data_IF_417553818232
#
_entry.id   IF_417553818232
#
_cell.length_a   1.000
_cell.length_b   1.000
_cell.length_c   1.000
_cell.angle_alpha   90.00
_cell.angle_beta   90.00
_cell.angle_gamma   90.00
#
_symmetry.space_group_name_H-M   'P 1'
#
loop_
_entity.id
_entity.type
_entity.pdbx_description
1 polymer ?
#
# COMPACT_ATOMS: atom_id res chain seq x y z
N UNK A 1 1.87 9.97 7.11
CA UNK A 1 2.24 8.71 7.75
C UNK A 1 1.27 8.46 8.59
N UNK A 2 0.50 9.22 9.26
CA UNK A 2 -0.56 9.24 10.28
C UNK A 2 -1.58 7.94 9.81
N UNK A 3 -2.11 8.50 8.71
CA UNK A 3 -3.47 8.01 7.98
C UNK A 3 -2.75 6.18 7.58
N UNK A 4 -2.06 5.96 7.41
CA UNK A 4 -1.38 4.38 7.02
C UNK A 4 -1.26 3.84 7.84
N UNK A 5 -0.77 4.43 8.96
CA UNK A 5 -0.09 3.64 10.75
C UNK A 5 -1.66 3.00 11.10
N UNK A 6 -2.94 4.72 10.50
CA UNK A 6 -4.42 3.95 11.43
C UNK A 6 -5.35 3.12 10.64
N UNK A 7 -5.44 2.72 9.76
CA UNK A 7 -5.38 1.74 8.34
C UNK A 7 -5.00 0.75 8.97
N UNK A 8 -3.83 0.00 9.03
CA UNK A 8 -2.94 -0.80 9.40
C UNK A 8 -3.10 -0.91 11.16
N UNK A 9 -3.73 0.10 11.87
CA UNK A 9 -3.90 -0.43 12.99
C UNK A 9 -5.38 -1.40 13.36
N UNK A 10 -6.20 -0.70 12.42
CA UNK A 10 -7.55 -1.66 11.72
C UNK A 10 -7.87 -3.02 11.64
N UNK A 11 -6.36 -3.68 10.84
CA UNK A 11 -6.15 -4.81 10.45
C UNK A 11 -5.75 -5.58 11.84
N UNK A 12 -4.91 -4.92 12.94
CA UNK A 12 -4.60 -5.61 14.07
C UNK A 12 -5.51 -6.07 14.86
N UNK A 13 -6.75 -4.64 14.97
CA UNK A 13 -8.04 -5.04 15.66
C UNK A 13 -8.51 -6.38 15.16
N UNK A 14 -8.24 -7.07 13.88
CA UNK A 14 -9.57 -7.96 13.66
C UNK A 14 -9.02 -9.30 14.18
N UNK A 15 -9.80 -10.06 14.31
CA UNK A 15 -9.72 -11.43 15.09
C UNK A 15 -9.12 -12.25 13.98
N UNK A 16 -7.87 -12.30 13.81
CA UNK A 16 -7.09 -12.85 12.47
C UNK A 16 -5.47 -12.59 13.34
N UNK A 17 -4.58 -13.80 12.86
CA UNK A 17 -3.64 -13.44 13.31
C UNK A 17 -2.33 -13.15 12.69
N UNK A 18 -1.67 -11.73 12.94
CA UNK A 18 -0.73 -11.46 12.05
C UNK A 18 0.60 -12.02 11.40
N UNK A 19 0.38 -12.19 10.12
CA UNK A 19 1.52 -13.13 10.02
C UNK A 19 2.95 -12.67 9.09
N UNK A 20 2.80 -11.41 8.66
CA UNK A 20 3.53 -10.66 8.07
C UNK A 20 3.28 -9.29 8.27
N UNK A 21 4.09 -8.39 8.92
CA UNK A 21 3.59 -6.93 8.97
C UNK A 21 4.97 -6.10 8.57
N UNK A 22 5.09 -5.26 7.27
CA UNK A 22 6.84 -5.03 7.34
C UNK A 22 6.14 -3.24 6.26
N UNK A 23 7.39 -2.95 6.28
CA UNK A 23 7.63 -1.47 4.75
C UNK A 23 7.26 -2.51 3.49
N UNK A 24 6.37 -1.25 2.68
CA UNK A 24 6.27 -1.81 1.61
C UNK A 24 6.71 -0.62 0.55
N UNK A 25 6.74 -1.36 -0.90
CA UNK A 25 6.89 -0.19 -1.81
C UNK A 25 6.12 -0.61 -3.11
N UNK A 26 5.22 0.03 -3.74
CA UNK A 26 4.70 0.05 -5.30
C UNK A 26 4.90 1.07 -6.12
N UNK A 27 5.22 1.12 -7.04
CA UNK A 27 5.83 2.28 -8.16
C UNK A 27 6.93 3.68 -7.02
N UNK A 28 7.49 2.76 -6.02
CA UNK A 28 8.33 3.80 -5.54
C UNK A 28 7.27 4.16 -4.10
N UNK A 29 6.13 4.01 -4.33
CA UNK A 29 5.61 4.66 -3.27
C UNK A 29 5.21 3.79 -2.14
N UNK A 30 5.52 4.84 -0.86
CA UNK A 30 5.93 3.95 0.33
C UNK A 30 4.33 3.64 0.85
N UNK A 31 4.34 2.54 1.67
CA UNK A 31 3.42 1.70 2.11
C UNK A 31 3.83 0.65 2.94
N UNK A 32 2.45 -0.12 3.95
CA UNK A 32 2.92 -0.96 4.62
C UNK A 32 2.46 -2.10 4.04
N UNK A 33 2.49 -3.01 4.06
CA UNK A 33 2.05 -4.40 3.79
C UNK A 33 1.68 -5.07 5.08
N UNK A 34 0.56 -6.35 4.72
CA UNK A 34 0.00 -6.47 5.97
C UNK A 34 -0.17 -8.19 5.39
N UNK A 35 -0.18 -9.07 6.20
CA UNK A 35 -0.49 -10.85 5.91
C UNK A 35 -1.42 -11.11 7.19
N UNK A 36 -2.56 -11.48 6.95
CA UNK A 36 -3.45 -12.39 8.17
C UNK A 36 -4.04 -13.65 7.81
N UNK A 37 -3.74 -14.66 9.06
CA UNK A 37 -4.61 -15.98 9.36
C UNK A 37 -5.98 -15.74 10.10
N UNK A 38 -7.25 -15.67 9.01
CA UNK A 38 -8.17 -15.24 10.12
C UNK A 38 -8.96 -16.64 10.89
N UNK A 39 -9.89 -16.19 11.59
CA UNK A 39 -9.86 -17.77 12.25
C UNK A 39 -10.67 -19.02 11.84
N UNK A 40 -11.49 -18.66 10.50
CA UNK A 40 -11.75 -19.77 9.51
C UNK A 40 -10.40 -20.90 8.67
N UNK A 41 -9.38 -20.05 9.20
CA UNK A 41 -7.83 -20.19 8.00
C UNK A 41 -7.98 -19.46 6.57
N UNK A 42 -8.82 -18.98 6.36
CA UNK A 42 -8.59 -18.31 5.44
C UNK A 42 -7.23 -17.05 5.44
N UNK A 43 -6.61 -16.64 4.72
CA UNK A 43 -5.79 -15.62 4.21
C UNK A 43 -5.75 -14.58 3.30
N UNK A 44 -5.57 -13.55 4.54
CA UNK A 44 -6.21 -12.04 4.04
C UNK A 44 -5.01 -11.02 3.96
N UNK A 45 -4.51 -10.54 2.26
CA UNK A 45 -3.03 -10.01 2.33
C UNK A 45 -3.81 -8.11 2.00
N UNK A 46 -3.16 -7.43 2.70
CA UNK A 46 -3.66 -6.01 2.31
C UNK A 46 -2.00 -5.36 1.85
N UNK A 47 -2.20 -4.09 1.18
CA UNK A 47 -1.43 -3.07 1.55
C UNK A 47 -1.67 -1.43 1.04
N UNK A 48 -1.24 -0.94 2.09
CA UNK A 48 -1.77 0.57 2.40
C UNK A 48 -0.95 1.26 1.88
N UNK A 49 -1.02 2.35 1.02
CA UNK A 49 -0.30 3.12 0.19
C UNK A 49 -1.08 4.68 0.68
N UNK A 50 -0.54 5.46 0.80
CA UNK A 50 -1.17 7.28 0.51
C UNK A 50 -0.30 7.86 -0.81
N UNK A 51 -0.95 8.52 -1.57
CA UNK A 51 -0.24 9.26 -2.36
C UNK A 51 -0.96 10.70 -2.48
N UNK A 52 -0.19 12.07 -2.39
CA UNK A 52 -1.19 13.12 -2.23
C UNK A 52 -1.79 12.84 -0.94
N UNK A 53 -3.45 13.16 -1.40
CA UNK A 53 -4.47 13.03 0.05
C UNK A 53 -4.70 12.05 -0.03
N UNK A 54 -4.61 11.45 -0.69
CA UNK A 54 -5.52 9.97 -0.93
C UNK A 54 -4.51 9.03 0.02
N UNK A 55 -5.55 8.06 0.48
CA UNK A 55 -5.25 6.70 1.14
C UNK A 55 -5.82 5.96 -0.17
N UNK A 56 -5.31 4.89 -0.28
CA UNK A 56 -5.72 3.83 -0.54
C UNK A 56 -5.27 2.38 -0.20
N UNK A 57 -6.28 1.31 -0.17
CA UNK A 57 -6.35 0.57 0.50
C UNK A 57 -6.41 -1.14 -0.51
N UNK A 58 -5.69 -1.89 -0.63
CA UNK A 58 -5.88 -3.18 -1.21
C UNK A 58 -5.88 -4.50 -0.44
N UNK A 59 -6.77 -5.01 -0.36
CA UNK A 59 -7.44 -5.96 0.23
C UNK A 59 -7.75 -7.28 -0.27
N UNK A 60 -6.87 -8.39 -0.18
CA UNK A 60 -7.99 -9.84 -0.45
C UNK A 60 -7.59 -11.01 0.16
N UNK A 61 -8.98 -11.49 0.35
CA UNK A 61 -8.72 -12.43 1.13
C UNK A 61 -8.93 -14.08 0.12
N UNK A 62 -8.39 -14.93 0.28
CA UNK A 62 -8.12 -16.41 -0.03
C UNK A 62 -8.56 -17.52 0.51
N UNK A 63 -10.03 -18.50 0.39
CA UNK A 63 -9.66 -19.31 1.40
C UNK A 63 -8.93 -20.11 1.73
N UNK A 64 -9.20 -20.89 2.89
CA UNK A 64 -8.12 -21.67 3.42
C UNK A 64 -7.81 -22.83 2.01
N UNK A 65 -6.59 -23.04 2.33
CA UNK A 65 -5.59 -24.11 1.24
C UNK A 65 -5.61 -23.18 -0.13
N UNK A 66 -6.51 -22.56 -0.48
CA UNK A 66 -6.11 -22.03 -1.92
C UNK A 66 -4.54 -21.09 -1.75
N UNK A 67 -3.70 -21.26 -2.66
CA UNK A 67 -2.91 -19.93 -3.05
C UNK A 67 -3.01 -18.93 -2.71
N UNK A 68 -1.58 -18.43 -1.95
CA UNK A 68 -1.60 -17.12 -0.69
C UNK A 68 -1.92 -16.18 -2.45
N UNK A 69 -2.54 -14.84 -1.98
CA UNK A 69 -2.75 -13.65 -3.07
C UNK A 69 -1.52 -13.02 -2.76
N UNK A 70 -0.27 -13.12 -2.87
CA UNK A 70 0.92 -12.74 -3.08
C UNK A 70 1.28 -11.52 -4.05
N UNK A 71 0.50 -12.08 -5.47
CA UNK A 71 0.45 -10.98 -6.92
C UNK A 71 -0.58 -10.11 -6.86
N UNK A 72 -1.30 -9.93 -5.94
CA UNK A 72 -2.72 -9.20 -5.74
C UNK A 72 -2.09 -7.95 -5.39
N UNK A 73 -1.15 -8.12 -4.39
CA UNK A 73 -0.25 -7.05 -3.39
C UNK A 73 0.47 -5.97 -4.53
N UNK A 74 1.42 -6.79 -5.46
CA UNK A 74 2.50 -6.58 -5.91
C UNK A 74 1.89 -6.08 -8.08
N UNK A 75 1.09 -6.20 -8.05
CA UNK A 75 0.17 -6.12 -9.54
C UNK A 75 -0.39 -4.32 -9.57
N UNK A 76 -0.08 -3.80 -8.63
CA UNK A 76 -0.76 -2.58 -8.22
C UNK A 76 0.49 -1.06 -9.24
N UNK A 77 -0.18 -0.59 -10.45
CA UNK A 77 0.59 0.55 -10.78
C UNK A 77 -0.67 1.99 -9.58
N UNK A 78 0.44 3.10 -10.07
CA UNK A 78 -0.20 4.24 -9.60
C UNK A 78 -0.64 5.24 -10.97
N UNK A 79 -1.33 5.90 -11.13
CA UNK A 79 -1.38 6.51 -12.51
C UNK A 79 -1.71 7.93 -12.07
N UNK A 80 -1.30 9.05 -13.22
CA UNK A 80 -1.62 10.22 -12.84
C UNK A 80 -2.75 11.21 -13.17
N UNK A 81 -3.01 12.18 -12.93
CA UNK A 81 -4.59 12.61 -13.09
C UNK A 81 -4.53 12.58 -14.73
N UNK A 82 -3.64 12.38 -15.74
CA UNK A 82 -4.00 12.33 -17.08
C UNK A 82 -3.73 10.71 -17.68
N UNK A 83 -4.24 9.77 -16.45
CA UNK A 83 -4.07 7.94 -16.49
C UNK A 83 -2.97 7.93 -16.76
N UNK A 84 -1.51 8.32 -16.64
CA UNK A 84 -0.36 8.15 -17.13
C UNK A 84 0.48 6.97 -15.73
N UNK A 85 0.96 6.20 -16.17
CA UNK A 85 2.17 5.73 -15.04
C UNK A 85 2.75 7.08 -14.26
N UNK A 86 2.66 6.99 -12.87
CA UNK A 86 3.10 7.64 -12.38
C UNK A 86 5.22 6.82 -11.89
N UNK A 87 5.92 7.86 -12.11
CA UNK A 87 7.43 7.25 -11.81
C UNK A 87 8.30 7.85 -11.17
N UNK A 88 8.44 7.35 -10.01
CA UNK A 88 9.12 8.68 -9.34
C UNK A 88 11.12 7.93 -9.24
N UNK A 89 11.79 9.00 -8.77
CA UNK A 89 13.33 8.18 -9.30
C UNK A 89 13.92 7.51 -7.75
N UNK A 90 13.22 7.91 -6.66
CA UNK A 90 13.28 7.84 -5.23
C UNK A 90 11.89 6.94 -4.32
N UNK A 91 12.17 6.54 -3.28
CA UNK A 91 10.81 6.60 -2.34
C UNK A 91 10.39 7.63 -2.22
N UNK A 92 9.04 7.97 -2.80
CA UNK A 92 8.01 8.71 -2.32
C UNK A 92 7.54 8.16 -0.80
N UNK A 93 7.65 8.72 -0.05
CA UNK A 93 7.25 8.90 1.62
C UNK A 93 6.01 10.04 1.67
N UNK A 94 5.27 9.85 2.84
CA UNK A 94 4.64 10.99 3.02
C UNK A 94 5.34 12.01 3.67
N UNK A 95 6.34 11.53 5.23
CA UNK A 95 7.05 12.06 5.73
C UNK A 95 7.86 13.26 4.94
N UNK A 96 9.13 12.64 4.04
CA UNK A 96 10.04 13.53 3.91
C UNK A 96 9.36 13.68 1.51
N UNK A 97 8.85 14.38 1.77
CA UNK A 97 9.13 15.60 0.70
C UNK A 97 10.47 16.21 -0.45
N UNK A 98 10.71 15.82 -1.58
CA UNK A 98 11.38 16.28 -1.85
C UNK A 98 11.19 18.17 -2.20
N UNK A 99 12.46 18.03 -1.28
CA UNK A 99 11.97 19.58 -0.90
C UNK A 99 10.66 20.00 0.24
N UNK A 100 11.29 20.64 1.38
CA UNK A 100 10.12 21.41 2.16
C UNK A 100 9.75 22.33 1.28
N UNK A 101 8.76 22.45 0.06
CA UNK A 101 8.45 23.40 -0.84
C UNK A 101 6.44 22.78 -0.84
N UNK A 102 5.46 23.82 -0.71
CA UNK A 102 4.20 23.62 -1.31
C UNK A 102 4.02 24.98 -2.08
N UNK A 103 2.89 24.29 -3.01
CA UNK A 103 2.37 22.90 -3.33
C UNK A 103 4.05 22.16 -4.18
N UNK A 104 3.77 21.28 -4.11
CA UNK A 104 4.67 20.07 -4.67
C UNK A 104 4.10 20.07 -6.00
N UNK A 105 5.55 19.71 -7.38
CA UNK A 105 5.66 20.44 -8.65
C UNK A 105 4.58 18.71 -9.08
N UNK A 106 4.06 18.72 -9.76
CA UNK A 106 3.23 17.15 -10.85
C UNK A 106 4.51 16.37 -10.61
N UNK A 107 4.45 14.72 -10.23
CA UNK A 107 5.22 13.99 -10.59
C UNK A 107 5.30 13.75 -12.26
N UNK A 108 6.47 12.86 -12.43
CA UNK A 108 7.20 13.22 -14.05
C UNK A 108 6.58 12.06 -14.52
N UNK A 109 5.73 11.75 -15.40
CA UNK A 109 5.05 10.73 -16.50
C UNK A 109 6.29 9.81 -16.75
N UNK A 110 6.29 8.68 -17.37
CA UNK A 110 6.42 7.53 -17.96
C UNK A 110 6.69 7.91 -19.44
N UNK A 111 7.82 7.97 -20.04
CA UNK A 111 7.81 8.23 -21.51
C UNK A 111 7.37 6.99 -22.06
#
# INVERSE_FOLDING_TARGET
QGSIVYASWQFFQRNAKVTHFAWYVADLIEGQRLQLTNADGSRTFAAIHRHGTRLYIFEATVPSRAPAPGLFQQSVQFLDEEGKPVRYRTYYTTGYGEGWKFPAPSPPRAR
#
